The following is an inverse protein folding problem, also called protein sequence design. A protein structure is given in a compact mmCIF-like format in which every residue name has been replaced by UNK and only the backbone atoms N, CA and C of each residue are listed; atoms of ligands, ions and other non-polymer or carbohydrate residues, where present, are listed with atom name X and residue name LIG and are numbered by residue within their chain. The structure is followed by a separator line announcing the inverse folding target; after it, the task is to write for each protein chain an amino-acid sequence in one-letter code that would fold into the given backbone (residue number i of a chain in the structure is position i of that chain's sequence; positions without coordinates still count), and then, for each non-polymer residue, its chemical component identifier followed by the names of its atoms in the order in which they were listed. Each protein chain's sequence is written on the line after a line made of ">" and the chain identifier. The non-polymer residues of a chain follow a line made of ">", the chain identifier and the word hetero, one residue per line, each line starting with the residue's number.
data_IF_912642063917
#
_entry.id   IF_912642063917
#
_cell.length_a   1.000
_cell.length_b   1.000
_cell.length_c   1.000
_cell.angle_alpha   90.00
_cell.angle_beta   90.00
_cell.angle_gamma   90.00
#
_symmetry.space_group_name_H-M   'P 1'
#
loop_
_entity.id
_entity.type
_entity.pdbx_description
1 polymer ?
#
# COMPACT_ATOMS: atom_id res chain seq x y z
N UNK A 1 -26.08 2.01 9.09
CA UNK A 1 -25.86 1.41 7.67
C UNK A 1 -26.52 -0.14 8.30
N UNK A 2 -27.57 -0.71 7.10
CA UNK A 2 -27.76 -2.29 7.24
C UNK A 2 -26.57 -2.56 6.53
N UNK A 3 -26.64 -4.26 6.73
CA UNK A 3 -25.49 -5.54 7.45
C UNK A 3 -25.43 -5.26 5.54
N UNK A 4 -26.64 -5.55 4.92
CA UNK A 4 -26.76 -5.71 3.07
C UNK A 4 -25.82 -4.60 2.40
N UNK A 5 -26.23 -3.22 3.17
CA UNK A 5 -25.77 -1.98 2.54
C UNK A 5 -24.07 -1.86 2.97
N UNK A 6 -23.91 -2.42 4.03
CA UNK A 6 -22.39 -2.16 4.75
C UNK A 6 -21.20 -3.40 3.89
N UNK A 7 -21.66 -4.16 3.55
CA UNK A 7 -21.26 -5.85 2.57
C UNK A 7 -21.07 -5.34 1.04
N UNK A 8 -22.50 -5.01 0.23
CA UNK A 8 -22.41 -4.16 -0.97
C UNK A 8 -21.46 -2.91 -0.95
N UNK A 9 -21.14 -2.14 -0.36
CA UNK A 9 -20.34 -1.03 -0.30
C UNK A 9 -19.04 -1.52 -0.33
N UNK A 10 -18.66 -2.79 0.50
CA UNK A 10 -17.69 -3.15 0.51
C UNK A 10 -16.89 -3.77 -0.78
N UNK A 11 -17.81 -4.87 -1.82
CA UNK A 11 -17.54 -5.15 -3.08
C UNK A 11 -17.50 -3.82 -3.73
N UNK A 12 -18.12 -3.15 -4.25
CA UNK A 12 -18.13 -2.26 -4.76
C UNK A 12 -17.17 -1.72 -4.85
N UNK A 13 -16.40 -1.26 -3.64
CA UNK A 13 -15.27 -0.54 -3.31
C UNK A 13 -14.00 -1.41 -3.73
N UNK A 14 -13.97 -2.66 -3.77
CA UNK A 14 -13.42 -3.36 -4.07
C UNK A 14 -13.68 -3.81 -5.75
N UNK A 15 -14.44 -3.44 -6.17
CA UNK A 15 -14.55 -3.60 -7.78
C UNK A 15 -14.27 -2.56 -8.26
N UNK A 16 -14.23 -1.06 -7.56
CA UNK A 16 -13.92 0.05 -8.15
C UNK A 16 -12.50 0.14 -8.16
N UNK A 17 -11.78 -0.54 -7.54
CA UNK A 17 -10.37 -0.42 -7.34
C UNK A 17 -9.70 -1.22 -8.77
N UNK A 18 -10.32 -2.23 -9.06
CA UNK A 18 -10.16 -3.27 -10.04
C UNK A 18 -9.91 -2.89 -11.26
N UNK A 19 -11.34 -2.07 -11.37
CA UNK A 19 -11.62 -1.54 -12.94
C UNK A 19 -11.13 -0.17 -13.22
N UNK A 20 -10.96 0.71 -12.37
CA UNK A 20 -10.57 1.68 -12.49
C UNK A 20 -8.49 1.52 -12.81
N UNK A 21 -8.20 0.44 -11.89
CA UNK A 21 -6.36 0.11 -12.71
C UNK A 21 -6.33 -0.29 -13.47
N UNK A 22 -7.68 -0.98 -14.08
CA UNK A 22 -7.75 -1.74 -15.85
C UNK A 22 -7.49 -0.75 -16.66
N UNK A 23 -8.46 0.33 -16.52
CA UNK A 23 -8.78 1.12 -17.51
C UNK A 23 -7.63 2.08 -17.09
N UNK A 24 -7.11 2.87 -16.41
CA UNK A 24 -5.98 3.12 -16.34
C UNK A 24 -4.91 2.43 -17.38
N UNK A 25 -4.46 1.53 -16.51
CA UNK A 25 -3.61 0.33 -17.53
C UNK A 25 -3.74 1.01 -18.95
N UNK A 26 -4.97 0.30 -19.78
CA UNK A 26 -5.80 0.13 -20.91
C UNK A 26 -5.45 1.23 -21.79
N UNK A 27 -5.37 2.90 -20.94
CA UNK A 27 -5.89 3.83 -21.40
C UNK A 27 -4.00 4.20 -21.94
N UNK A 28 -3.11 3.94 -20.57
CA UNK A 28 -1.56 4.07 -20.91
C UNK A 28 -1.12 3.25 -21.82
N UNK A 29 -1.48 2.00 -21.86
CA UNK A 29 -1.20 1.23 -23.24
C UNK A 29 -1.33 2.08 -24.58
N UNK A 30 -2.29 2.74 -24.74
CA UNK A 30 -2.69 3.15 -26.11
C UNK A 30 -1.52 4.09 -26.20
N UNK A 31 -1.03 4.80 -25.45
CA UNK A 31 0.16 6.24 -25.41
C UNK A 31 1.79 5.16 -26.02
N UNK A 32 1.48 3.92 -25.43
CA UNK A 32 2.78 3.00 -26.11
C UNK A 32 3.08 2.71 -27.50
N UNK A 33 1.50 2.65 -28.07
CA UNK A 33 1.19 2.20 -29.54
C UNK A 33 1.64 3.55 -30.57
N UNK A 34 1.32 4.87 -29.85
CA UNK A 34 1.75 6.27 -30.48
C UNK A 34 3.68 6.24 -30.46
N UNK A 35 4.32 5.42 -29.14
CA UNK A 35 5.63 5.43 -29.19
C UNK A 35 5.95 6.85 -27.92
N UNK A 36 5.26 6.93 -26.99
CA UNK A 36 5.59 7.67 -26.01
C UNK A 36 6.25 6.71 -25.25
N UNK A 37 7.29 7.41 -24.65
CA UNK A 37 8.19 6.47 -23.45
C UNK A 37 7.10 5.85 -22.72
N UNK A 38 7.18 4.49 -22.28
CA UNK A 38 6.85 3.92 -21.45
C UNK A 38 7.17 3.93 -19.79
N UNK A 39 7.82 4.58 -20.11
CA UNK A 39 8.23 5.58 -18.56
C UNK A 39 7.29 6.46 -17.90
N UNK A 40 6.66 7.46 -19.22
CA UNK A 40 6.02 8.53 -18.99
C UNK A 40 4.49 7.97 -19.01
N UNK A 41 4.16 6.49 -19.77
CA UNK A 41 2.87 6.53 -19.80
C UNK A 41 2.58 5.70 -18.06
N UNK A 42 3.98 4.81 -17.57
CA UNK A 42 3.72 4.60 -16.62
C UNK A 42 3.15 5.79 -15.27
N UNK A 43 3.43 6.93 -15.83
CA UNK A 43 3.43 8.09 -15.21
C UNK A 43 2.21 8.49 -14.98
N UNK A 44 1.66 8.47 -16.13
CA UNK A 44 0.18 9.24 -16.76
C UNK A 44 -0.98 8.03 -16.39
N UNK A 45 -0.54 6.52 -16.36
CA UNK A 45 -1.65 5.38 -15.65
C UNK A 45 -1.72 5.65 -14.11
N UNK A 46 -0.52 6.41 -13.12
CA UNK A 46 -0.61 6.61 -11.93
C UNK A 46 -1.85 7.62 -11.73
N UNK A 47 -1.25 8.66 -12.58
CA UNK A 47 -2.61 10.26 -12.44
C UNK A 47 -3.84 9.77 -12.86
N UNK A 48 -4.05 8.85 -13.71
CA UNK A 48 -5.27 8.36 -14.25
C UNK A 48 -5.66 7.12 -13.18
N UNK A 49 -5.10 6.59 -12.50
CA UNK A 49 -5.62 5.82 -11.67
C UNK A 49 -5.99 6.10 -10.60
N UNK A 50 -4.98 6.93 -9.62
CA UNK A 50 -5.86 7.78 -8.33
C UNK A 50 -6.60 8.76 -8.69
N UNK A 51 -6.43 9.64 -9.93
CA UNK A 51 -7.50 10.37 -10.33
C UNK A 51 -9.16 10.01 -10.30
N UNK A 52 -9.31 8.87 -10.88
CA UNK A 52 -10.47 8.19 -11.16
C UNK A 52 -11.15 7.17 -10.48
N UNK A 53 -10.23 6.71 -9.49
CA UNK A 53 -10.59 5.69 -8.34
C UNK A 53 -11.05 7.09 -7.51
N UNK A 54 -10.45 8.07 -6.97
CA UNK A 54 -11.02 9.29 -6.27
C UNK A 54 -12.43 9.66 -6.94
N UNK A 55 -12.10 9.86 -7.91
CA UNK A 55 -14.19 10.74 -8.66
C UNK A 55 -14.95 9.51 -9.12
N UNK A 56 -14.10 8.40 -8.99
CA UNK A 56 -15.91 7.10 -8.94
C UNK A 56 -15.98 6.97 -7.44
N UNK A 57 -15.34 7.06 -6.29
CA UNK A 57 -15.51 6.59 -5.01
C UNK A 57 -16.36 7.97 -4.80
N UNK A 58 -16.04 9.07 -5.15
CA UNK A 58 -16.30 10.39 -4.72
C UNK A 58 -17.97 10.47 -4.80
N UNK A 59 -17.95 10.09 -6.26
CA UNK A 59 -19.82 9.80 -6.57
C UNK A 59 -20.22 8.81 -5.92
N UNK A 60 -19.74 7.75 -6.15
CA UNK A 60 -20.50 6.19 -5.03
C UNK A 60 -20.83 6.88 -4.09
N UNK A 61 -20.17 7.57 -3.07
CA UNK A 61 -20.24 7.48 -1.60
C UNK A 61 -21.73 9.14 -1.54
N UNK A 62 -21.14 9.95 -2.30
CA UNK A 62 -21.77 10.93 -2.25
C UNK A 62 -23.50 11.06 -3.09
N UNK A 63 -23.63 10.00 -3.96
CA UNK A 63 -24.79 9.82 -5.13
C UNK A 63 -25.41 8.49 -4.88
N UNK A 64 -25.07 7.69 -4.49
CA UNK A 64 -25.41 6.22 -4.19
C UNK A 64 -25.64 5.95 -2.61
N UNK A 65 -24.67 6.03 -1.70
CA UNK A 65 -24.59 5.98 -0.51
C UNK A 65 -25.56 7.52 0.38
N UNK A 66 -25.51 8.58 -0.12
CA UNK A 66 -25.91 9.88 -0.17
C UNK A 66 -25.71 9.87 1.57
N UNK A 67 -23.95 9.79 1.47
CA UNK A 67 -23.10 10.53 2.79
C UNK A 67 -22.04 11.75 2.20
N UNK A 68 -21.60 12.38 2.84
CA UNK A 68 -20.31 13.20 2.76
C UNK A 68 -19.06 11.90 2.65
N UNK A 69 -18.29 12.33 2.14
CA UNK A 69 -16.96 12.02 1.57
C UNK A 69 -15.73 11.76 2.98
N UNK A 70 -15.75 12.89 3.68
CA UNK A 70 -15.14 12.63 5.09
C UNK A 70 -15.83 11.40 6.06
N UNK A 71 -17.27 11.70 5.99
CA UNK A 71 -17.91 10.14 6.90
C UNK A 71 -17.08 9.23 6.63
N UNK A 72 -16.25 8.97 5.34
CA UNK A 72 -15.46 8.03 4.71
C UNK A 72 -13.90 7.78 4.85
N UNK A 73 -13.63 8.83 5.98
CA UNK A 73 -12.16 9.31 5.79
C UNK A 73 -11.80 9.85 4.93
N UNK A 74 -12.38 10.16 4.06
CA UNK A 74 -12.00 11.13 2.93
C UNK A 74 -12.29 13.01 3.14
N UNK A 75 -12.02 13.52 4.24
CA UNK A 75 -12.12 15.07 4.05
C UNK A 75 -10.96 15.83 3.03
N UNK A 76 -11.20 16.85 2.77
CA UNK A 76 -10.40 17.91 2.29
C UNK A 76 -8.85 17.72 2.41
N UNK A 77 -7.98 17.06 1.64
CA UNK A 77 -6.71 16.67 1.59
C UNK A 77 -5.94 17.53 2.70
N UNK A 78 -5.15 16.68 3.05
CA UNK A 78 -4.16 17.44 4.82
C UNK A 78 -3.59 16.52 5.58
N UNK A 79 -2.21 16.29 5.13
CA UNK A 79 -1.23 15.86 6.00
C UNK A 79 -0.45 16.50 7.21
N UNK A 80 -0.73 15.54 8.03
CA UNK A 80 -0.18 16.13 9.03
C UNK A 80 1.61 15.74 9.85
N UNK A 81 1.96 16.78 9.83
CA UNK A 81 4.02 16.41 9.71
C UNK A 81 4.16 15.12 10.18
N UNK A 82 3.40 14.78 11.50
CA UNK A 82 4.25 13.78 11.83
C UNK A 82 4.05 12.34 11.48
N UNK A 83 2.81 12.20 10.44
CA UNK A 83 2.98 11.29 9.50
C UNK A 83 3.65 11.37 8.60
N UNK A 84 4.03 11.99 8.06
CA UNK A 84 5.23 12.63 7.00
C UNK A 84 6.83 11.90 7.41
N UNK A 85 6.69 12.49 8.71
CA UNK A 85 7.97 12.17 9.45
C UNK A 85 8.21 10.22 9.34
N UNK A 86 6.77 9.41 10.11
CA UNK A 86 6.81 8.01 9.87
C UNK A 86 6.76 7.60 8.77
N UNK A 87 6.46 8.40 8.08
CA UNK A 87 6.28 7.72 6.01
C UNK A 87 7.83 7.81 5.58
N UNK A 88 8.80 8.67 6.61
CA UNK A 88 9.90 8.46 5.81
C UNK A 88 11.10 7.61 6.70
N UNK A 89 10.40 7.48 7.88
CA UNK A 89 11.44 6.84 8.96
C UNK A 89 11.05 5.44 8.93
N UNK A 90 9.93 5.41 8.60
CA UNK A 90 9.80 3.65 9.10
C UNK A 90 10.91 2.87 8.02
N UNK A 91 10.21 3.16 6.60
CA UNK A 91 10.86 2.24 5.55
C UNK A 91 12.53 2.30 5.53
N UNK A 92 13.29 3.92 5.87
CA UNK A 92 14.51 3.78 5.59
C UNK A 92 15.20 3.38 7.10
N UNK A 93 14.61 3.39 8.70
CA UNK A 93 15.04 2.39 9.23
C UNK A 93 15.30 0.60 9.24
N UNK A 94 13.84 0.02 8.47
CA UNK A 94 13.84 -1.33 8.35
C UNK A 94 14.88 -1.14 7.01
N UNK A 95 14.66 -0.79 5.97
CA UNK A 95 16.06 -0.87 5.02
C UNK A 95 17.22 -0.75 5.23
N UNK A 96 17.67 0.48 6.44
CA UNK A 96 19.35 0.41 6.99
C UNK A 96 19.03 -0.83 7.98
N UNK A 97 18.30 -0.88 8.39
CA UNK A 97 18.79 -2.22 9.53
C UNK A 97 19.25 -3.26 8.78
N UNK A 98 18.43 -3.68 7.44
CA UNK A 98 19.09 -4.85 6.38
C UNK A 98 20.80 -4.72 6.28
N UNK A 99 20.72 -3.15 5.84
CA UNK A 99 22.20 -3.03 5.15
C UNK A 99 23.14 -3.15 6.13
N UNK A 100 23.08 -2.91 7.70
CA UNK A 100 23.79 -2.62 8.43
C UNK A 100 23.90 -3.56 8.89
N UNK A 101 22.80 -4.83 9.78
CA UNK A 101 23.00 -5.85 10.55
C UNK A 101 23.64 -7.19 9.52
N UNK A 102 22.81 -7.31 8.43
CA UNK A 102 22.62 -8.53 7.76
C UNK A 102 23.89 -8.62 5.93
N UNK A 103 24.84 -9.42 6.41
CA UNK A 103 25.46 -9.20 5.09
C UNK A 103 24.58 -10.07 4.00
N UNK A 104 25.42 -9.28 2.75
CA UNK A 104 24.82 -9.17 1.39
C UNK A 104 26.02 -9.01 0.66
N UNK A 105 25.55 -9.27 -0.57
CA UNK A 105 26.20 -8.16 -2.05
C UNK A 105 25.31 -7.82 -2.93
N UNK A 106 25.91 -6.61 -3.28
CA UNK A 106 25.25 -5.42 -4.25
C UNK A 106 25.35 -6.16 -5.26
N UNK A 107 23.91 -6.30 -6.41
CA UNK A 107 23.75 -6.61 -7.96
C UNK A 107 23.29 -5.76 -8.25
N UNK A 108 24.07 -5.45 -9.55
CA UNK A 108 23.35 -4.69 -10.27
C UNK A 108 22.53 -5.53 -11.52
N UNK A 109 21.35 -5.04 -11.94
CA UNK A 109 20.45 -5.74 -13.07
C UNK A 109 21.18 -5.07 -14.65
N UNK A 110 21.99 -4.78 -14.51
CA UNK A 110 22.33 -4.00 -15.67
C UNK A 110 21.61 -3.41 -16.78
N UNK A 111 20.79 -2.23 -16.18
CA UNK A 111 19.11 -2.04 -16.76
C UNK A 111 20.14 -0.85 -17.99
N UNK A 112 19.94 -0.30 -18.76
CA UNK A 112 20.07 0.83 -19.44
C UNK A 112 19.34 2.43 -19.27
N UNK A 113 19.78 3.56 -19.53
CA UNK A 113 18.74 4.37 -19.27
C UNK A 113 17.05 4.07 -18.97
N UNK A 114 17.03 3.36 -20.30
CA UNK A 114 15.50 3.97 -20.63
C UNK A 114 14.45 2.74 -19.35
N UNK A 115 15.50 2.02 -19.42
CA UNK A 115 15.45 0.29 -18.72
C UNK A 115 14.51 0.86 -16.93
N UNK A 116 16.35 1.61 -16.84
CA UNK A 116 15.85 2.41 -15.01
C UNK A 116 14.73 3.63 -15.61
N UNK A 117 14.58 4.30 -16.19
CA UNK A 117 13.22 5.08 -16.82
C UNK A 117 11.93 4.62 -16.14
N UNK A 118 11.76 3.46 -16.94
CA UNK A 118 10.61 2.66 -16.81
C UNK A 118 10.26 1.93 -15.79
N UNK A 119 11.29 1.38 -14.75
CA UNK A 119 11.04 0.78 -13.42
C UNK A 119 11.14 1.97 -12.61
N UNK A 120 11.42 2.79 -12.36
CA UNK A 120 11.49 3.87 -11.43
C UNK A 120 10.12 4.53 -11.66
N UNK A 121 9.58 5.20 -12.65
CA UNK A 121 8.39 5.65 -13.27
C UNK A 121 7.38 4.45 -12.58
N UNK A 122 7.30 3.16 -12.95
CA UNK A 122 6.25 2.26 -12.76
C UNK A 122 6.57 2.17 -10.84
N UNK A 123 7.76 2.27 -10.50
CA UNK A 123 7.71 1.55 -8.89
C UNK A 123 7.25 2.77 -8.38
N UNK A 124 7.43 3.98 -8.77
CA UNK A 124 7.21 5.37 -7.45
C UNK A 124 6.15 6.06 -8.38
N UNK A 125 5.45 5.95 -9.61
CA UNK A 125 4.01 6.34 -9.59
C UNK A 125 2.77 5.89 -9.75
N UNK A 126 3.30 4.69 -10.14
CA UNK A 126 2.16 3.70 -10.14
C UNK A 126 1.86 2.89 -9.12
N UNK A 127 3.03 1.96 -8.54
CA UNK A 127 2.51 0.95 -7.54
C UNK A 127 2.69 1.71 -6.18
N UNK A 128 3.56 2.75 -6.38
CA UNK A 128 4.05 3.65 -5.23
C UNK A 128 3.20 4.79 -4.77
N UNK A 129 2.79 5.94 -5.15
CA UNK A 129 2.20 6.81 -5.03
C UNK A 129 0.79 6.85 -5.30
N UNK A 130 0.24 6.20 -6.58
CA UNK A 130 -1.28 5.60 -6.90
C UNK A 130 -1.78 4.50 -6.25
N UNK A 131 -0.86 3.57 -6.40
CA UNK A 131 -1.53 2.52 -5.53
C UNK A 131 -1.42 2.68 -3.79
N UNK A 132 -0.98 2.98 -3.50
CA UNK A 132 -0.85 3.74 -1.99
C UNK A 132 -1.71 3.91 -1.55
N UNK A 133 -2.15 5.03 -2.13
CA UNK A 133 -3.42 6.28 -1.75
C UNK A 133 -4.68 5.85 -2.32
N UNK A 134 -5.08 4.93 -3.60
CA UNK A 134 -6.10 4.30 -3.48
C UNK A 134 -6.22 3.25 -3.04
N UNK A 135 -5.08 2.51 -2.79
CA UNK A 135 -5.57 0.90 -1.42
C UNK A 135 -6.16 1.52 -0.27
N UNK A 136 -5.27 3.09 0.18
CA UNK A 136 -5.94 3.82 1.20
C UNK A 136 -7.27 4.10 1.39
N UNK A 137 -8.02 4.60 0.05
CA UNK A 137 -9.37 4.92 -0.11
C UNK A 137 -10.32 3.73 0.01
N UNK A 138 -9.79 2.78 -0.73
CA UNK A 138 -10.52 1.61 -0.52
C UNK A 138 -10.87 1.56 0.70
N UNK A 139 -10.00 0.58 1.27
CA UNK A 139 -9.57 -0.31 2.71
C UNK A 139 -9.95 0.48 3.76
N UNK A 140 -8.94 1.58 4.24
CA UNK A 140 -9.43 2.49 5.42
C UNK A 140 -10.47 4.01 5.14
N UNK A 141 -10.62 4.13 3.65
CA UNK A 141 -12.01 4.83 3.43
C UNK A 141 -12.97 4.26 3.38
N UNK A 142 -13.26 3.51 2.50
CA UNK A 142 -14.71 3.08 2.33
C UNK A 142 -15.16 1.88 3.20
N UNK A 143 -14.37 0.99 3.29
CA UNK A 143 -14.49 -0.59 3.84
C UNK A 143 -14.51 -0.47 5.40
N UNK A 144 -13.78 0.13 5.78
CA UNK A 144 -13.08 0.12 7.34
C UNK A 144 -14.46 1.41 7.56
N UNK A 145 -15.26 2.17 7.08
CA UNK A 145 -15.91 3.00 7.23
C UNK A 145 -17.70 2.53 7.59
N UNK A 146 -17.73 1.89 5.90
CA UNK A 146 -18.87 0.83 6.27
C UNK A 146 -19.05 -0.12 7.04
N UNK A 147 -17.84 -1.25 7.57
CA UNK A 147 -17.87 -2.08 8.40
C UNK A 147 -18.38 -1.19 10.10
N UNK A 148 -17.51 0.15 10.36
CA UNK A 148 -17.96 0.84 11.29
C UNK A 148 -19.08 1.10 11.61
N UNK A 149 -19.73 1.65 10.48
CA UNK A 149 -21.49 2.21 10.43
C UNK A 149 -22.35 1.14 11.17
N UNK A 150 -21.99 -0.38 10.59
CA UNK A 150 -22.70 -0.94 10.77
C UNK A 150 -21.97 -2.42 12.05
N UNK A 151 -20.70 -2.22 12.17
CA UNK A 151 -20.33 -3.09 13.59
C UNK A 151 -19.76 -2.18 14.53
N UNK A 152 -18.74 -2.80 15.00
CA UNK A 152 -17.57 -2.38 15.82
C UNK A 152 -16.20 -1.48 15.26
N UNK A 153 -15.62 -0.90 16.11
CA UNK A 153 -14.73 -0.32 15.69
C UNK A 153 -13.10 -1.29 15.59
N UNK A 154 -13.41 -2.80 16.14
CA UNK A 154 -12.57 -3.64 16.07
C UNK A 154 -12.77 -4.84 14.63
N UNK A 155 -14.16 -4.92 14.30
CA UNK A 155 -14.60 -5.21 13.45
C UNK A 155 -13.62 -4.57 12.05
N UNK A 156 -14.26 -3.11 11.93
CA UNK A 156 -13.68 -2.46 11.02
C UNK A 156 -12.58 -1.97 10.55
N UNK A 157 -11.42 -2.32 11.86
CA UNK A 157 -10.05 -2.67 11.89
C UNK A 157 -9.77 -4.12 11.50
N UNK A 158 -10.16 -5.13 11.92
CA UNK A 158 -9.87 -6.67 11.60
C UNK A 158 -9.76 -7.23 9.54
N UNK A 159 -11.31 -6.68 9.95
CA UNK A 159 -11.66 -7.32 8.50
C UNK A 159 -11.08 -6.80 6.94
N UNK A 160 -10.73 -5.39 7.08
CA UNK A 160 -10.53 -4.60 5.74
C UNK A 160 -8.71 -5.20 6.05
N UNK A 161 -8.30 -5.46 7.09
CA UNK A 161 -6.96 -5.58 7.39
C UNK A 161 -6.39 -6.99 7.03
N UNK A 162 -7.57 -7.72 7.10
CA UNK A 162 -7.02 -9.75 6.66
C UNK A 162 -7.25 -9.94 5.26
N UNK A 163 -8.39 -9.16 4.56
CA UNK A 163 -8.50 -9.07 3.28
C UNK A 163 -7.65 -8.14 2.61
N UNK A 164 -6.78 -7.11 2.88
CA UNK A 164 -5.75 -6.46 2.66
C UNK A 164 -4.51 -7.39 2.60
N UNK A 165 -4.42 -8.64 3.53
CA UNK A 165 -3.18 -9.76 2.99
C UNK A 165 -3.67 -10.52 1.82
N UNK A 166 -5.06 -10.64 2.09
CA UNK A 166 -5.70 -12.24 1.39
C UNK A 166 -5.50 -11.43 0.20
N UNK A 167 -5.50 -10.46 -0.60
CA UNK A 167 -5.75 -9.72 -1.97
C UNK A 167 -4.15 -10.15 -2.04
N UNK A 168 -2.83 -9.48 -1.42
CA UNK A 168 -1.63 -9.77 -1.90
C UNK A 168 -1.09 -11.15 -2.47
N UNK A 169 -2.32 -12.62 -2.13
CA UNK A 169 -1.80 -13.94 -2.33
C UNK A 169 -2.39 -13.91 -3.42
N UNK A 170 -3.53 -13.04 -3.80
CA UNK A 170 -4.07 -14.02 -5.25
C UNK A 170 -3.50 -13.62 -6.29
N UNK A 171 -3.55 -14.84 -6.92
CA UNK A 171 -2.58 -14.60 -8.47
C UNK A 171 -1.30 -14.70 -8.24
N UNK A 172 -0.65 -15.05 -7.36
CA UNK A 172 0.42 -15.13 -6.78
C UNK A 172 1.06 -16.66 -6.99
N UNK A 173 2.15 -17.37 -7.53
CA UNK A 173 2.73 -18.53 -7.36
C UNK A 173 3.74 -18.86 -6.26
N UNK A 174 2.87 -18.32 -5.01
CA UNK A 174 4.23 -18.65 -3.48
C UNK A 174 3.81 -19.87 -3.05
N UNK A 175 5.09 -20.09 -2.14
CA UNK A 175 4.57 -21.48 -1.31
C UNK A 175 3.91 -21.35 -0.64
N UNK A 176 3.04 -22.16 0.18
CA UNK A 176 1.90 -22.35 1.57
C UNK A 176 2.70 -21.14 2.76
N UNK A 177 3.92 -21.34 2.91
CA UNK A 177 4.85 -20.67 3.76
C UNK A 177 4.64 -19.15 3.55
N UNK A 178 4.82 -18.75 2.01
CA UNK A 178 4.86 -17.30 2.09
C UNK A 178 3.67 -16.93 1.95
N UNK A 179 2.46 -17.64 1.58
CA UNK A 179 1.14 -17.27 1.68
C UNK A 179 1.24 -16.84 2.80
N UNK A 180 1.09 -17.84 3.74
CA UNK A 180 0.77 -17.78 5.43
C UNK A 180 1.35 -16.14 6.03
N UNK A 181 2.81 -16.29 5.51
CA UNK A 181 3.83 -14.91 6.29
C UNK A 181 2.93 -13.62 5.30
N UNK A 182 2.14 -13.54 4.16
CA UNK A 182 2.04 -12.42 3.03
C UNK A 182 0.96 -11.98 3.77
N UNK A 183 0.06 -13.24 4.34
CA UNK A 183 -1.29 -12.92 4.93
C UNK A 183 -1.17 -12.21 6.35
N UNK A 184 -0.10 -12.84 7.18
CA UNK A 184 -0.07 -12.27 8.59
C UNK A 184 0.87 -10.74 8.43
N UNK A 185 1.55 -10.47 7.47
CA UNK A 185 2.31 -9.36 7.15
C UNK A 185 1.38 -8.06 6.92
N UNK A 186 0.83 -8.31 5.51
CA UNK A 186 -0.36 -8.05 5.28
C UNK A 186 -1.86 -7.35 5.94
N UNK A 187 -2.15 -8.00 7.21
CA UNK A 187 -2.84 -7.66 7.95
C UNK A 187 -2.47 -6.84 9.17
N UNK A 188 -0.95 -6.99 9.69
CA UNK A 188 -0.49 -6.11 10.28
C UNK A 188 -0.65 -4.62 10.14
N UNK A 189 0.15 -5.01 8.61
CA UNK A 189 0.12 -3.53 8.38
C UNK A 189 -1.15 -2.89 8.04
N UNK A 190 -2.14 -3.73 7.67
CA UNK A 190 -3.33 -3.45 7.45
C UNK A 190 -4.22 -2.34 8.47
N UNK A 191 -3.69 -3.37 9.66
CA UNK A 191 -3.97 -2.46 11.02
C UNK A 191 -3.30 -1.61 10.98
N UNK A 192 -1.81 -1.35 10.52
CA UNK A 192 -1.08 -0.24 10.82
C UNK A 192 -1.74 1.02 10.35
N UNK A 193 -2.12 1.27 9.29
CA UNK A 193 -2.39 2.09 8.39
C UNK A 193 -3.84 2.56 8.74
N UNK A 194 -4.89 1.38 9.10
CA UNK A 194 -6.00 1.59 9.69
C UNK A 194 -6.25 2.36 11.08
N UNK A 195 -5.27 2.78 11.66
CA UNK A 195 -4.80 2.89 13.28
C UNK A 195 -4.46 4.42 12.76
N UNK A 196 -3.70 4.95 11.91
CA UNK A 196 -3.46 5.86 11.49
C UNK A 196 -4.62 6.71 11.06
N UNK A 197 -5.30 6.28 9.84
CA UNK A 197 -6.37 6.47 9.51
C UNK A 197 -7.60 6.79 10.10
N UNK A 198 -7.94 6.26 11.20
CA UNK A 198 -8.29 6.48 12.63
C UNK A 198 -8.10 7.54 13.49
N UNK A 199 -7.13 7.17 14.01
CA UNK A 199 -6.11 8.65 14.37
C UNK A 199 -6.21 9.98 13.81
N UNK A 200 -5.83 9.95 12.68
CA UNK A 200 -5.69 11.00 12.26
C UNK A 200 -6.95 11.84 11.64
N UNK A 201 -8.09 10.80 11.44
CA UNK A 201 -9.48 11.34 10.83
C UNK A 201 -9.45 10.89 9.47
N UNK A 202 -8.00 10.42 8.71
CA UNK A 202 -7.98 10.68 7.20
C UNK A 202 -7.39 9.98 6.40
N UNK A 203 -7.53 9.13 5.42
CA UNK A 203 -7.21 8.00 4.74
C UNK A 203 -5.55 9.25 4.02
N UNK A 204 -5.62 10.28 4.21
CA UNK A 204 -4.21 10.64 3.04
C UNK A 204 -3.36 10.63 4.03
N UNK A 205 -3.05 10.56 5.64
CA UNK A 205 -2.45 10.49 6.52
C UNK A 205 -1.91 8.92 6.46
N UNK A 206 -2.48 7.65 6.41
CA UNK A 206 -2.31 6.48 5.94
C UNK A 206 -1.47 6.45 4.79
N UNK A 207 -2.43 7.13 3.78
CA UNK A 207 -1.92 6.84 1.99
C UNK A 207 -0.69 7.43 2.15
N UNK A 208 0.04 8.67 2.67
CA UNK A 208 1.27 8.84 2.42
C UNK A 208 2.36 8.26 3.42
N UNK A 209 1.93 7.56 4.35
CA UNK A 209 3.16 6.38 4.46
C UNK A 209 2.92 5.03 4.18
N UNK A 210 1.92 5.09 3.46
CA UNK A 210 1.55 3.73 2.65
C UNK A 210 2.52 3.91 1.28
N UNK A 211 2.12 5.37 0.47
CA UNK A 211 3.15 5.23 -0.56
C UNK A 211 4.61 5.84 -0.45
N UNK A 212 5.07 6.41 0.47
CA UNK A 212 6.43 6.38 0.83
C UNK A 212 7.14 4.68 1.31
N UNK A 213 5.86 4.40 1.60
CA UNK A 213 6.79 3.04 2.08
C UNK A 213 6.60 2.33 0.86
N UNK A 214 5.77 2.29 -0.36
CA UNK A 214 6.07 1.23 -1.54
C UNK A 214 6.91 2.11 -2.50
N UNK A 215 7.13 3.57 -2.29
CA UNK A 215 8.26 3.94 -2.94
C UNK A 215 9.86 3.69 -2.46
N UNK A 216 9.83 3.71 -0.98
CA UNK A 216 11.58 3.29 -0.76
C UNK A 216 11.72 1.62 -1.01
N UNK A 217 10.42 0.91 -0.19
CA UNK A 217 10.94 -0.48 -0.50
C UNK A 217 10.74 -1.23 -1.96
N UNK A 218 9.59 -0.85 -2.59
CA UNK A 218 9.04 -1.81 -3.84
C UNK A 218 9.41 -0.70 -4.85
N UNK A 219 9.80 0.40 -4.93
CA UNK A 219 9.80 1.62 -6.13
C UNK A 219 10.86 1.03 -6.89
N UNK A 220 11.14 0.07 -7.56
CA UNK A 220 12.36 -0.29 -8.27
C UNK A 220 13.67 0.14 -7.80
N UNK A 221 13.78 0.70 -6.98
CA UNK A 221 15.49 1.31 -6.35
C UNK A 221 16.55 0.63 -6.52
N UNK A 222 16.47 0.14 -4.82
CA UNK A 222 17.42 -0.59 -4.41
C UNK A 222 16.44 -1.90 -3.58
N UNK A 223 16.03 -3.21 -4.04
CA UNK A 223 15.54 -3.73 -3.52
C UNK A 223 16.51 -4.80 -2.77
N UNK A 224 15.58 -5.44 -1.50
CA UNK A 224 16.80 -6.05 -0.50
C UNK A 224 16.00 -7.73 -0.47
N UNK A 225 16.76 -8.69 -0.84
CA UNK A 225 15.48 -9.66 -0.54
C UNK A 225 17.27 -11.34 -1.17
N UNK A 226 16.47 -12.25 -1.26
CA UNK A 226 17.09 -13.74 -1.21
C UNK A 226 17.90 -13.84 -2.53
N UNK A 227 17.64 -13.10 -3.63
CA UNK A 227 17.83 -12.99 -4.64
C UNK A 227 17.87 -11.97 -5.71
N UNK A 228 18.66 -12.02 -6.66
CA UNK A 228 18.13 -10.59 -7.73
C UNK A 228 16.75 -10.47 -7.99
N UNK A 229 16.55 -9.29 -7.69
CA UNK A 229 15.05 -8.57 -8.32
C UNK A 229 15.17 -8.12 -9.62
N UNK A 230 14.90 -8.37 -10.63
CA UNK A 230 14.73 -7.66 -12.14
C UNK A 230 13.64 -6.88 -12.16
N UNK A 231 12.99 -7.05 -11.71
CA UNK A 231 12.83 -5.37 -11.13
C UNK A 231 12.94 -4.35 -10.89
N UNK A 232 14.35 -4.45 -10.01
CA UNK A 232 15.07 -3.39 -9.52
C UNK A 232 16.26 -3.00 -10.29
N UNK A 233 16.34 -1.63 -9.99
CA UNK A 233 18.33 -1.22 -10.79
C UNK A 233 19.11 -2.05 -10.11
N UNK A 234 19.03 -2.07 -8.55
CA UNK A 234 20.07 -2.73 -7.58
C UNK A 234 19.37 -3.62 -6.98
N UNK A 235 19.91 -4.97 -6.49
CA UNK A 235 19.76 -5.61 -5.02
C UNK A 235 20.57 -5.89 -4.31
N UNK A 236 20.22 -5.71 -3.06
CA UNK A 236 20.97 -6.35 -2.11
C UNK A 236 20.84 -7.85 -1.74
N UNK A 237 21.25 -8.79 -2.42
CA UNK A 237 21.68 -10.22 -2.21
C UNK A 237 21.81 -10.10 -0.70
N UNK A 238 20.82 -10.85 0.13
CA UNK A 238 21.73 -11.07 1.82
C UNK A 238 21.85 -12.76 1.56
N UNK A 239 23.00 -13.07 2.48
CA UNK A 239 23.56 -14.33 2.41
C UNK A 239 22.94 -15.26 3.25
N UNK A 240 21.91 -14.86 4.26
CA UNK A 240 20.83 -15.56 4.90
C UNK A 240 19.84 -15.79 3.79
N UNK A 241 18.99 -16.92 4.17
CA UNK A 241 17.94 -17.82 3.62
C UNK A 241 17.21 -18.15 4.25
N UNK A 242 17.20 -17.47 6.28
CA UNK A 242 16.19 -17.71 6.82
C UNK A 242 14.78 -16.94 6.34
N UNK A 243 13.70 -17.44 6.31
CA UNK A 243 11.80 -17.05 6.02
C UNK A 243 11.97 -15.66 7.02
N UNK A 244 12.19 -15.94 8.05
CA UNK A 244 11.74 -14.77 9.06
C UNK A 244 12.36 -13.17 8.99
N UNK A 245 13.88 -13.79 7.97
CA UNK A 245 14.50 -12.67 7.52
C UNK A 245 14.48 -11.83 6.64
N UNK A 246 14.67 -12.89 5.68
CA UNK A 246 14.18 -12.49 4.24
C UNK A 246 12.49 -12.04 3.76
N UNK A 247 11.46 -12.69 4.51
CA UNK A 247 10.31 -12.30 4.16
C UNK A 247 10.13 -13.51 3.32
N UNK A 248 10.69 -14.70 2.43
CA UNK A 248 9.92 -15.39 1.82
C UNK A 248 10.51 -15.11 0.28
N UNK A 249 9.20 -15.74 -0.79
CA UNK A 249 9.23 -14.85 -1.83
C UNK A 249 8.35 -13.57 -2.14
N UNK A 250 8.09 -12.92 -0.79
CA UNK A 250 7.56 -11.61 -1.04
C UNK A 250 8.20 -10.41 -0.74
N UNK A 251 9.46 -11.03 -0.20
CA UNK A 251 10.30 -10.03 0.60
C UNK A 251 10.60 -9.56 1.76
N UNK A 252 11.36 -8.67 1.90
CA UNK A 252 11.51 -7.81 3.63
C UNK A 252 9.94 -7.18 3.76
N UNK A 253 9.09 -6.94 3.40
CA UNK A 253 7.81 -6.52 3.62
C UNK A 253 7.00 -7.18 4.21
N UNK A 254 7.27 -8.71 4.73
CA UNK A 254 6.82 -10.23 5.00
C UNK A 254 7.64 -10.71 5.91
N UNK A 255 9.26 -9.76 6.65
CA UNK A 255 9.45 -10.19 7.49
C UNK A 255 9.33 -9.77 8.81
N UNK A 256 10.07 -10.49 9.69
CA UNK A 256 9.80 -10.25 11.25
C UNK A 256 10.16 -8.81 11.18
N UNK A 257 10.97 -8.39 10.69
CA UNK A 257 11.20 -6.67 10.93
C UNK A 257 10.85 -5.47 10.62
N UNK A 258 9.74 -6.02 9.48
CA UNK A 258 8.99 -5.35 9.46
C UNK A 258 7.72 -5.35 9.80
N UNK A 259 7.27 -6.83 10.36
CA UNK A 259 6.59 -6.65 11.30
C UNK A 259 6.56 -6.02 12.51
N UNK A 260 7.60 -6.10 13.04
CA UNK A 260 8.25 -5.14 14.72
C UNK A 260 7.53 -3.50 14.11
N UNK A 261 8.36 -2.82 13.03
CA UNK A 261 7.85 -1.40 12.23
C UNK A 261 6.84 -1.37 12.54
N UNK A 262 5.81 -2.44 12.11
CA UNK A 262 4.00 -1.98 11.90
C UNK A 262 3.74 -1.93 13.22
N UNK A 263 3.88 -2.70 14.24
CA UNK A 263 3.61 -2.86 16.00
C UNK A 263 3.61 -1.58 16.49
N UNK A 264 5.08 -0.88 15.93
CA UNK A 264 5.41 -0.02 16.86
C UNK A 264 4.65 1.21 16.16
N UNK A 265 4.35 1.10 14.81
CA UNK A 265 3.71 2.28 14.63
C UNK A 265 2.59 2.49 14.62
N UNK A 266 1.59 1.21 15.03
CA UNK A 266 0.53 0.97 15.14
C UNK A 266 0.15 1.43 16.86
N UNK A 267 1.25 0.85 17.53
CA UNK A 267 1.12 1.33 18.85
C UNK A 267 1.49 2.59 19.10
N UNK A 268 2.33 3.47 18.19
CA UNK A 268 2.13 5.00 18.67
C UNK A 268 0.72 5.53 18.34
N UNK A 269 -0.21 4.92 17.19
CA UNK A 269 -1.02 5.68 16.51
C UNK A 269 -2.74 5.42 18.14
N UNK A 270 -2.05 3.65 18.51
CA UNK A 270 -3.26 3.73 19.64
C UNK A 270 -3.20 4.21 20.53
N UNK A 271 -2.09 5.23 21.09
CA UNK A 271 -1.78 5.93 22.35
C UNK A 271 -1.92 6.92 21.93
N UNK A 272 -1.51 7.32 20.47
CA UNK A 272 -1.94 8.95 20.51
C UNK A 272 -3.86 9.00 20.25
N UNK A 273 -4.49 8.22 19.81
CA UNK A 273 -5.81 7.90 20.11
C UNK A 273 -6.37 7.89 21.80
N UNK A 274 -5.72 6.91 22.59
CA UNK A 274 -6.12 7.02 23.85
C UNK A 274 -5.61 8.55 24.19
N UNK A 275 -4.37 9.20 24.59
CA UNK A 275 -4.47 10.08 24.87
C UNK A 275 -5.21 11.33 24.84
N UNK A 276 -6.33 11.34 23.58
CA UNK A 276 -6.88 12.67 23.43
C UNK A 276 -8.24 12.06 23.91
N UNK A 277 -8.65 10.51 24.52
CA UNK A 277 -9.94 10.69 25.45
C UNK A 277 -10.06 11.08 26.62
N UNK A 278 -8.65 10.84 27.13
CA UNK A 278 -8.50 11.89 29.02
C UNK A 278 -8.01 13.33 28.26
#
# INVERSE_FOLDING_TARGET
>A
MSTKKAISTSFVAIFILIITQIIAQSIASMFVIIKIPTGICNIIAGIIYAGLTYLILKMFISKIIKLPTSDFGMPKFAIKIRWILIAVLLPFVIKGSYLLIFNGKYVSSNMNGNQMFNTLSAGVAFTGIAAGFVEEMVFRGVILNALKKRWNIKVAIIVPSMLFGIVHVLGQDFSIGSCLLVIIAGTMVGVMFSMIAIESGSVWNSGIVHAIWNVVIIGGGLAIGEKMDKYSIMTYVLNSKDFAITGGEFGIESSVISLFGYIIVAGIAFFMIKSRKN
#
